data_IF_059390851301
#
_entry.id   IF_059390851301
#
_cell.length_a   1.000
_cell.length_b   1.000
_cell.length_c   1.000
_cell.angle_alpha   90.00
_cell.angle_beta   90.00
_cell.angle_gamma   90.00
#
_symmetry.space_group_name_H-M   'P 1'
#
loop_
_entity.id
_entity.type
_entity.pdbx_description
1 polymer ?
#
# COMPACT_ATOMS: atom_id res chain seq x y z
N UNK A 1 4.31 -51.67 6.38
CA UNK A 1 3.72 -50.67 6.97
C UNK A 1 3.41 -49.15 5.91
N UNK A 2 2.21 -49.13 5.65
CA UNK A 2 2.36 -48.13 4.85
C UNK A 2 2.39 -46.41 6.06
N UNK A 3 3.14 -45.85 5.03
CA UNK A 3 3.23 -44.71 5.71
C UNK A 3 1.77 -43.58 5.68
N UNK A 4 1.48 -43.39 6.64
CA UNK A 4 0.50 -42.61 6.74
C UNK A 4 0.77 -41.22 6.13
N UNK A 5 -0.20 -40.14 5.54
CA UNK A 5 0.07 -38.77 4.76
C UNK A 5 0.76 -38.28 5.59
N UNK A 6 1.77 -37.30 4.86
CA UNK A 6 2.32 -36.32 5.59
C UNK A 6 1.40 -34.62 5.44
N UNK A 7 0.51 -35.06 4.72
CA UNK A 7 -0.54 -33.69 4.47
C UNK A 7 -1.26 -33.52 5.49
N UNK A 8 -2.48 -32.75 6.02
CA UNK A 8 -3.08 -32.65 6.85
C UNK A 8 -4.31 -33.03 5.87
N UNK A 9 -5.68 -33.48 6.82
CA UNK A 9 -6.68 -33.94 6.26
C UNK A 9 -7.03 -32.99 5.61
N UNK A 10 -7.91 -33.54 4.42
CA UNK A 10 -9.19 -32.57 3.62
C UNK A 10 -9.67 -31.86 4.70
N UNK A 11 -10.09 -30.48 4.69
CA UNK A 11 -10.89 -30.06 5.64
C UNK A 11 -12.41 -30.35 4.73
N UNK A 12 -13.16 -30.64 6.02
CA UNK A 12 -14.78 -30.61 5.71
C UNK A 12 -15.17 -29.12 4.97
N UNK A 13 -15.36 -29.11 3.74
CA UNK A 13 -15.47 -27.92 3.00
C UNK A 13 -16.81 -27.78 3.01
N UNK A 14 -18.31 -28.52 3.50
CA UNK A 14 -19.48 -28.45 3.54
C UNK A 14 -19.79 -28.08 4.95
N UNK A 15 -19.22 -28.18 5.64
CA UNK A 15 -19.59 -27.68 6.83
C UNK A 15 -18.99 -26.36 7.19
N UNK A 16 -17.47 -26.18 6.82
CA UNK A 16 -17.21 -24.45 6.26
C UNK A 16 -18.22 -24.12 5.77
N UNK A 17 -18.32 -24.32 4.82
CA UNK A 17 -19.71 -23.51 4.10
C UNK A 17 -20.97 -23.00 5.09
N UNK A 18 -21.57 -24.08 5.28
CA UNK A 18 -22.50 -23.91 6.21
C UNK A 18 -22.63 -22.99 7.59
N UNK A 19 -20.79 -23.22 8.37
CA UNK A 19 -20.42 -22.33 8.71
C UNK A 19 -20.47 -20.92 8.41
N UNK A 20 -20.14 -20.54 7.48
CA UNK A 20 -19.84 -19.33 7.02
C UNK A 20 -20.97 -18.62 6.58
N UNK A 21 -22.16 -19.04 6.54
CA UNK A 21 -23.17 -18.30 6.56
C UNK A 21 -23.76 -17.42 8.22
N UNK A 22 -23.45 -18.13 9.51
CA UNK A 22 -23.62 -17.90 10.49
C UNK A 22 -22.13 -16.28 10.65
N UNK A 23 -21.38 -16.54 10.02
CA UNK A 23 -20.00 -15.38 10.30
C UNK A 23 -20.26 -14.35 9.03
N UNK A 24 -21.77 -14.14 8.30
CA UNK A 24 -21.35 -12.88 7.18
C UNK A 24 -21.20 -11.97 7.35
N UNK A 25 -21.57 -10.90 8.76
CA UNK A 25 -21.84 -10.02 8.15
C UNK A 25 -20.05 -9.59 8.96
N UNK A 26 -19.65 -10.21 10.17
CA UNK A 26 -17.68 -9.68 10.63
C UNK A 26 -17.30 -10.04 8.87
N UNK A 27 -17.29 -11.22 8.40
CA UNK A 27 -16.62 -11.39 6.76
C UNK A 27 -16.87 -10.14 5.50
N UNK A 28 -18.35 -9.94 5.74
CA UNK A 28 -18.78 -8.38 5.16
C UNK A 28 -17.90 -7.23 5.48
N UNK A 29 -17.77 -7.16 6.50
CA UNK A 29 -17.31 -5.91 7.14
C UNK A 29 -15.50 -5.88 6.80
N UNK A 30 -14.99 -7.08 7.16
CA UNK A 30 -13.89 -7.22 6.95
C UNK A 30 -13.31 -7.07 5.50
N UNK A 31 -14.04 -7.61 4.86
CA UNK A 31 -13.93 -7.43 3.02
C UNK A 31 -14.16 -6.11 2.77
N UNK A 32 -15.26 -5.87 3.13
CA UNK A 32 -15.45 -4.26 2.93
C UNK A 32 -14.15 -3.27 3.45
N UNK A 33 -13.61 -3.51 4.07
CA UNK A 33 -12.48 -2.47 4.90
C UNK A 33 -11.58 -2.91 3.93
N UNK A 34 -10.65 -4.00 3.77
CA UNK A 34 -9.52 -4.51 3.04
C UNK A 34 -10.04 -3.76 1.39
N UNK A 35 -10.88 -4.44 0.91
CA UNK A 35 -11.49 -3.59 -0.61
C UNK A 35 -11.53 -1.92 -0.40
N UNK A 36 -11.86 -1.02 1.09
CA UNK A 36 -11.60 0.47 0.95
C UNK A 36 -10.09 0.29 0.94
N UNK A 37 -9.08 -0.21 1.91
CA UNK A 37 -7.76 -0.04 1.76
C UNK A 37 -7.32 0.02 0.43
N UNK A 38 -7.48 -0.86 -0.51
CA UNK A 38 -6.93 -1.12 -1.24
C UNK A 38 -7.13 -0.15 -2.82
N UNK A 39 -8.80 0.13 -2.29
CA UNK A 39 -9.28 1.27 -3.26
C UNK A 39 -8.34 2.36 -3.06
N UNK A 40 -8.55 3.26 -1.60
CA UNK A 40 -7.54 4.12 -1.27
C UNK A 40 -6.70 4.54 -1.45
N UNK A 41 -5.67 3.41 -1.60
CA UNK A 41 -4.67 3.01 -1.85
C UNK A 41 -4.20 3.30 -3.59
N UNK A 42 -5.02 2.71 -4.45
CA UNK A 42 -4.58 2.88 -5.72
C UNK A 42 -4.67 3.78 -6.42
N UNK A 43 -5.73 4.81 -5.65
CA UNK A 43 -6.28 6.23 -5.83
C UNK A 43 -4.83 7.26 -5.75
N UNK A 44 -4.26 7.02 -4.27
CA UNK A 44 -3.01 7.52 -4.48
C UNK A 44 -1.72 7.15 -4.92
N UNK A 45 -1.69 6.02 -5.37
CA UNK A 45 -0.67 5.67 -6.38
C UNK A 45 -0.53 6.45 -7.48
N UNK A 46 -2.11 6.47 -8.30
CA UNK A 46 -2.24 7.12 -9.49
C UNK A 46 -1.90 7.76 -9.47
N UNK A 47 -1.80 9.07 -8.41
CA UNK A 47 -1.46 10.56 -8.32
C UNK A 47 0.12 10.51 -8.38
N UNK A 48 1.34 9.76 -7.99
CA UNK A 48 2.33 9.50 -8.83
C UNK A 48 2.68 10.06 -9.77
N UNK A 49 1.62 9.60 -10.79
CA UNK A 49 2.03 9.97 -12.40
C UNK A 49 2.22 11.74 -12.70
N UNK A 50 1.31 12.10 -12.07
CA UNK A 50 1.28 13.94 -12.27
C UNK A 50 2.79 14.48 -11.27
N UNK A 51 3.41 13.65 -10.26
CA UNK A 51 5.08 13.33 -9.75
C UNK A 51 5.63 13.73 -10.90
N UNK A 52 5.81 12.43 -11.66
CA UNK A 52 6.47 12.40 -12.46
C UNK A 52 6.33 13.22 -13.77
N UNK A 53 4.96 13.40 -13.99
CA UNK A 53 4.72 14.89 -15.14
C UNK A 53 5.22 16.03 -14.69
N UNK A 54 5.76 16.43 -13.59
CA UNK A 54 6.12 18.15 -13.19
C UNK A 54 7.70 17.91 -12.95
N UNK A 55 8.13 16.54 -12.54
CA UNK A 55 9.82 16.43 -12.15
C UNK A 55 10.45 16.59 -13.41
N UNK A 56 9.45 15.59 -14.53
CA UNK A 56 10.10 15.08 -15.53
C UNK A 56 10.12 16.45 -16.63
N UNK A 57 8.94 17.46 -16.72
CA UNK A 57 8.79 18.49 -17.52
C UNK A 57 8.15 18.04 -18.54
N UNK A 58 7.74 16.90 -18.21
CA UNK A 58 6.86 16.52 -19.67
C UNK A 58 5.07 16.34 -19.95
N UNK A 59 4.84 15.70 -20.49
CA UNK A 59 3.29 15.92 -21.01
C UNK A 59 2.49 14.45 -20.55
N UNK A 60 1.44 14.28 -20.52
CA UNK A 60 0.73 13.42 -19.40
C UNK A 60 0.76 12.00 -19.94
N UNK A 61 1.01 11.78 -21.55
CA UNK A 61 0.94 10.33 -22.10
C UNK A 61 2.33 10.08 -21.75
N UNK A 62 3.46 10.75 -22.02
CA UNK A 62 4.83 10.41 -22.02
C UNK A 62 5.13 9.86 -20.12
N UNK A 63 4.16 10.99 -18.89
CA UNK A 63 4.72 10.13 -18.35
C UNK A 63 4.09 9.14 -17.39
N UNK A 64 2.87 8.86 -18.25
CA UNK A 64 2.04 7.63 -18.09
C UNK A 64 2.83 6.38 -18.50
N UNK A 65 3.83 6.38 -20.05
CA UNK A 65 4.67 5.75 -19.96
C UNK A 65 5.84 5.47 -19.18
N UNK A 66 6.27 6.13 -18.93
CA UNK A 66 7.44 5.95 -17.63
C UNK A 66 6.62 5.18 -16.66
N UNK A 67 5.80 5.75 -15.61
CA UNK A 67 4.63 5.35 -14.78
C UNK A 67 4.57 3.90 -15.13
N UNK A 68 3.94 3.10 -16.29
CA UNK A 68 3.60 1.92 -16.50
C UNK A 68 4.86 1.10 -16.73
N UNK A 69 6.19 1.74 -17.12
CA UNK A 69 7.23 0.97 -17.76
C UNK A 69 7.58 0.44 -16.19
N UNK A 70 7.18 1.15 -15.03
CA UNK A 70 7.82 0.70 -13.50
C UNK A 70 6.91 -0.34 -13.28
N UNK A 71 7.07 -1.75 -13.04
CA UNK A 71 6.28 -2.96 -12.77
C UNK A 71 6.41 -2.37 -10.86
N UNK A 72 6.66 -1.88 -10.34
CA UNK A 72 6.25 -2.04 -8.72
C UNK A 72 6.05 -0.46 -8.39
N UNK A 73 5.28 -0.52 -7.45
CA UNK A 73 5.33 0.68 -6.60
C UNK A 73 6.38 1.10 -6.10
N UNK A 74 7.49 0.11 -5.81
CA UNK A 74 8.67 0.80 -5.36
C UNK A 74 9.42 1.60 -5.85
N UNK A 75 9.43 0.89 -7.35
CA UNK A 75 10.24 1.81 -8.20
C UNK A 75 9.77 3.18 -8.80
N UNK A 76 8.27 3.01 -8.53
CA UNK A 76 7.70 4.34 -9.04
C UNK A 76 8.17 5.99 -8.24
N UNK A 77 8.14 4.91 -6.58
CA UNK A 77 8.17 5.91 -5.37
C UNK A 77 9.88 6.28 -5.32
N UNK A 78 10.54 5.09 -5.40
CA UNK A 78 11.94 5.73 -6.26
C UNK A 78 12.40 6.69 -6.95
N UNK A 79 11.96 6.67 -7.92
CA UNK A 79 12.03 7.34 -9.18
C UNK A 79 11.41 8.71 -8.54
N UNK A 80 10.46 9.11 -8.20
CA UNK A 80 9.70 10.39 -7.51
C UNK A 80 10.65 10.85 -6.69
N UNK A 81 11.11 10.28 -5.53
CA UNK A 81 11.80 11.04 -4.57
C UNK A 81 13.26 11.12 -4.92
N UNK A 82 13.97 10.44 -5.82
CA UNK A 82 15.63 10.21 -6.52
C UNK A 82 15.10 12.23 -7.36
N UNK A 83 13.88 12.35 -8.47
CA UNK A 83 14.10 13.57 -9.42
C UNK A 83 13.36 14.02 -8.64
N UNK A 84 12.69 14.14 -7.31
CA UNK A 84 12.63 15.99 -6.67
C UNK A 84 13.73 15.72 -5.60
N UNK A 85 14.91 15.24 -5.43
CA UNK A 85 16.17 15.55 -4.69
C UNK A 85 17.40 16.29 -6.12
N UNK A 86 17.26 16.22 -7.16
CA UNK A 86 17.33 16.45 -8.09
C UNK A 86 16.65 18.12 -8.34
N UNK A 87 15.34 17.96 -8.67
CA UNK A 87 15.06 19.29 -9.38
C UNK A 87 13.80 20.34 -8.35
N UNK A 88 13.80 20.01 -6.93
CA UNK A 88 13.35 20.52 -5.99
C UNK A 88 13.85 21.01 -4.95
N UNK A 89 14.86 22.67 -5.06
CA UNK A 89 15.37 23.27 -4.56
C UNK A 89 14.97 23.60 -3.16
N UNK A 90 13.63 23.75 -2.69
CA UNK A 90 13.07 23.79 -1.65
C UNK A 90 13.10 22.78 -0.70
N UNK A 91 13.36 23.05 0.62
CA UNK A 91 13.90 22.15 1.85
C UNK A 91 12.33 21.98 2.40
N UNK A 92 11.71 22.69 2.59
CA UNK A 92 10.25 22.60 2.85
C UNK A 92 9.46 21.51 2.00
N UNK A 93 9.57 22.18 0.84
CA UNK A 93 8.85 21.11 -0.34
C UNK A 93 8.90 19.72 -0.55
N UNK A 94 10.65 19.87 -0.27
CA UNK A 94 11.26 18.55 0.04
C UNK A 94 10.60 17.66 1.03
N UNK A 95 11.14 18.01 1.95
CA UNK A 95 10.39 17.59 3.63
C UNK A 95 8.80 17.05 3.30
N UNK A 96 8.51 17.80 2.60
CA UNK A 96 6.85 17.91 2.91
C UNK A 96 6.31 16.66 2.02
N UNK A 97 7.13 16.24 0.45
CA UNK A 97 7.07 15.69 -0.03
C UNK A 97 7.49 13.93 0.43
N UNK A 98 8.45 13.55 1.43
CA UNK A 98 8.96 12.94 2.17
C UNK A 98 8.07 12.32 3.18
N UNK A 99 7.57 13.22 3.53
CA UNK A 99 6.74 12.89 5.12
C UNK A 99 5.20 12.57 4.18
N UNK A 100 4.96 12.79 3.02
CA UNK A 100 4.10 12.08 1.77
C UNK A 100 4.20 10.90 1.63
N UNK A 101 5.08 10.57 1.29
CA UNK A 101 5.77 9.27 0.66
C UNK A 101 5.92 8.32 1.82
N UNK A 102 6.24 8.74 2.78
CA UNK A 102 6.31 8.05 4.29
C UNK A 102 5.32 7.08 4.41
N UNK A 103 3.88 8.08 4.31
CA UNK A 103 2.60 7.91 5.03
C UNK A 103 2.34 6.78 3.56
N UNK A 104 2.23 7.11 2.60
CA UNK A 104 1.91 5.73 1.51
C UNK A 104 2.70 4.70 1.58
N UNK A 105 4.02 4.46 1.85
CA UNK A 105 4.64 3.65 2.05
C UNK A 105 3.85 2.69 3.11
N UNK A 106 3.57 3.41 4.81
CA UNK A 106 2.70 3.09 5.59
C UNK A 106 1.64 2.30 5.37
N UNK A 107 0.49 2.70 4.14
CA UNK A 107 -0.72 2.06 3.86
C UNK A 107 -0.11 1.40 2.84
N UNK A 108 1.13 1.32 2.11
CA UNK A 108 1.22 0.41 1.02
C UNK A 108 1.99 -1.33 2.12
N UNK A 109 2.09 -1.22 3.05
CA UNK A 109 2.70 -2.43 4.04
C UNK A 109 1.24 -2.84 4.83
N UNK A 110 0.42 -2.00 5.02
CA UNK A 110 -0.88 -2.34 5.67
C UNK A 110 -0.82 -3.13 4.65
N UNK A 111 -1.61 -2.65 3.54
CA UNK A 111 -2.34 -3.72 2.11
C UNK A 111 -1.73 -4.74 1.81
N UNK A 112 0.06 -5.06 1.81
CA UNK A 112 0.37 -5.98 1.36
C UNK A 112 0.58 -7.15 2.82
N UNK A 113 0.34 -6.31 4.02
CA UNK A 113 0.08 -7.51 4.86
C UNK A 113 -1.31 -7.94 5.11
N UNK A 114 -2.71 -7.80 4.74
CA UNK A 114 -4.13 -7.68 4.17
C UNK A 114 -4.03 -9.13 3.20
N UNK A 115 -3.49 -8.59 1.98
CA UNK A 115 -3.59 -9.15 0.68
C UNK A 115 -2.86 -10.37 0.39
N UNK A 116 -1.09 -10.63 1.38
CA UNK A 116 -1.00 -11.36 1.74
C UNK A 116 -0.56 -11.91 2.65
N UNK A 117 -2.01 -12.38 3.53
CA UNK A 117 -2.15 -13.15 5.20
C UNK A 117 -2.65 -14.43 4.63
N UNK A 118 -2.54 -15.38 5.39
CA UNK A 118 -3.78 -16.56 5.56
C UNK A 118 -4.45 -16.16 6.81
N UNK A 119 -5.42 -16.42 6.27
CA UNK A 119 -6.90 -16.34 7.10
C UNK A 119 -7.07 -17.58 8.05
N UNK A 120 -7.13 -17.88 9.15
CA UNK A 120 -7.95 -18.68 10.20
C UNK A 120 -9.57 -18.15 10.57
N UNK A 121 -9.88 -19.19 10.32
CA UNK A 121 -11.61 -19.41 10.77
C UNK A 121 -11.92 -20.49 11.67
N UNK A 122 -12.53 -19.95 12.77
CA UNK A 122 -13.40 -21.14 13.75
C UNK A 122 -14.12 -22.20 13.06
N UNK A 123 -14.53 -22.72 13.98
CA UNK A 123 -15.96 -23.71 13.63
C UNK A 123 -17.14 -23.00 13.52
N UNK A 124 -17.32 -21.87 13.68
CA UNK A 124 -18.60 -20.96 13.78
C UNK A 124 -18.08 -20.22 12.32
N UNK A 125 -17.15 -20.21 11.38
CA UNK A 125 -16.60 -19.57 10.04
C UNK A 125 -15.90 -17.99 10.15
N UNK A 126 -15.71 -17.41 11.63
CA UNK A 126 -15.65 -16.50 12.09
C UNK A 126 -14.14 -16.32 11.55
N UNK A 127 -13.51 -15.42 11.32
CA UNK A 127 -12.43 -15.17 10.40
C UNK A 127 -11.59 -14.46 12.13
N UNK A 128 -10.92 -15.31 12.99
CA UNK A 128 -10.22 -15.10 14.14
C UNK A 128 -8.88 -14.44 14.12
N UNK A 129 -7.85 -15.05 12.99
CA UNK A 129 -6.44 -14.31 12.98
C UNK A 129 -5.85 -14.67 11.23
N UNK A 130 -4.97 -13.63 11.14
CA UNK A 130 -3.88 -13.61 10.03
C UNK A 130 -2.90 -13.82 10.47
N UNK A 131 -2.32 -14.69 10.00
CA UNK A 131 -0.75 -15.23 9.45
C UNK A 131 0.23 -14.72 7.96
N UNK A 132 1.57 -13.78 8.73
CA UNK A 132 1.92 -12.82 7.83
C UNK A 132 2.78 -14.59 6.95
N UNK A 133 2.71 -14.09 5.74
CA UNK A 133 3.18 -15.37 4.66
C UNK A 133 4.87 -14.90 4.50
N UNK A 134 5.82 -14.49 5.93
CA UNK A 134 7.50 -14.16 5.74
C UNK A 134 7.61 -14.79 6.68
N UNK A 135 8.63 -16.11 5.86
CA UNK A 135 9.61 -16.57 7.03
C UNK A 135 10.51 -15.70 7.65
N UNK A 136 10.97 -16.30 8.85
CA UNK A 136 11.32 -15.77 9.92
C UNK A 136 12.59 -16.66 10.19
N UNK A 137 13.37 -16.64 9.59
CA UNK A 137 14.82 -17.25 10.10
C UNK A 137 15.50 -16.79 11.51
N UNK A 138 15.45 -17.52 12.42
CA UNK A 138 16.42 -17.58 13.51
C UNK A 138 17.13 -18.87 13.94
N UNK A 139 18.53 -18.35 13.88
CA UNK A 139 19.37 -19.46 13.75
C UNK A 139 18.96 -20.70 13.10
N UNK A 140 18.83 -21.70 13.50
CA UNK A 140 18.36 -23.31 13.45
C UNK A 140 16.83 -23.28 12.79
N UNK A 141 15.87 -22.20 13.45
CA UNK A 141 14.20 -22.56 13.50
C UNK A 141 14.08 -21.50 12.63
N UNK A 142 13.22 -22.15 11.81
CA UNK A 142 12.25 -21.51 10.82
C UNK A 142 11.15 -20.97 11.29
N UNK A 143 10.49 -20.02 11.32
CA UNK A 143 8.87 -19.79 11.53
C UNK A 143 8.50 -18.93 10.53
N UNK A 144 7.04 -19.75 10.39
CA UNK A 144 6.14 -18.84 9.75
C UNK A 144 5.48 -17.58 10.62
N UNK A 145 5.53 -16.72 10.09
CA UNK A 145 5.42 -14.87 10.55
C UNK A 145 4.52 -15.24 11.49
N UNK A 146 4.46 -13.95 11.88
CA UNK A 146 3.75 -13.42 13.07
C UNK A 146 1.90 -13.90 12.95
N UNK A 147 1.54 -13.89 13.80
CA UNK A 147 -0.24 -14.61 13.66
C UNK A 147 -0.47 -13.32 14.86
N UNK A 148 -1.60 -12.58 14.36
CA UNK A 148 -2.36 -11.46 14.89
C UNK A 148 -3.97 -11.95 14.64
N UNK A 149 -4.48 -11.76 16.12
CA UNK A 149 -5.69 -11.56 16.08
C UNK A 149 -6.42 -10.83 15.10
N UNK A 150 -8.01 -10.87 14.67
CA UNK A 150 -8.68 -10.42 13.82
C UNK A 150 -9.72 -9.26 15.00
N UNK A 151 -9.32 -8.86 16.03
CA UNK A 151 -10.14 -8.31 17.58
C UNK A 151 -11.01 -6.67 16.57
N UNK A 152 -11.15 -6.30 16.92
CA UNK A 152 -12.38 -4.84 17.06
C UNK A 152 -10.90 -3.55 17.27
N UNK A 153 -9.78 -4.02 18.05
CA UNK A 153 -8.67 -2.90 18.12
C UNK A 153 -7.93 -3.20 17.04
N UNK A 154 -7.65 -3.99 16.13
CA UNK A 154 -7.58 -4.33 14.57
C UNK A 154 -7.99 -4.05 13.62
N UNK A 155 -9.62 -4.04 13.74
CA UNK A 155 -10.55 -3.39 12.90
C UNK A 155 -10.17 -1.99 12.89
N UNK A 156 -10.53 -1.12 14.31
CA UNK A 156 -10.28 -0.14 14.35
C UNK A 156 -9.32 0.37 13.57
N UNK A 157 -7.98 0.31 13.80
CA UNK A 157 -6.71 0.11 13.43
C UNK A 157 -6.61 0.54 11.76
N UNK A 158 -7.75 -0.90 11.32
CA UNK A 158 -7.84 -0.63 9.81
C UNK A 158 -8.70 0.86 9.21
N UNK A 159 -9.41 0.84 9.79
CA UNK A 159 -10.55 2.04 9.65
C UNK A 159 -9.97 3.41 9.60
N UNK A 160 -8.86 3.34 10.96
CA UNK A 160 -8.10 4.84 11.16
C UNK A 160 -7.06 5.00 9.91
N UNK A 161 -6.26 3.71 9.39
CA UNK A 161 -5.45 3.87 8.13
C UNK A 161 -6.89 4.54 6.57
N UNK A 162 -7.46 3.83 6.33
CA UNK A 162 -7.91 4.11 5.55
C UNK A 162 -8.65 5.40 5.29
N UNK A 163 -8.93 5.91 6.41
CA UNK A 163 -9.09 7.44 6.59
C UNK A 163 -7.85 8.52 6.48
N UNK A 164 -6.58 7.96 7.31
CA UNK A 164 -5.32 8.63 7.09
C UNK A 164 -5.04 8.07 5.35
N UNK A 165 -5.53 7.51 4.29
CA UNK A 165 -5.21 7.18 3.03
C UNK A 165 -5.75 8.13 2.27
N UNK A 166 -7.42 8.26 2.98
CA UNK A 166 -8.03 9.27 2.19
C UNK A 166 -7.77 10.38 2.47
N UNK A 167 -7.34 10.96 3.38
CA UNK A 167 -6.52 11.96 4.13
C UNK A 167 -5.17 12.35 2.87
N UNK A 168 -4.36 11.62 2.82
CA UNK A 168 -3.30 11.78 2.08
C UNK A 168 -3.64 11.73 0.65
N UNK A 169 -4.72 11.25 -0.19
CA UNK A 169 -5.19 11.88 -1.47
C UNK A 169 -5.32 13.47 -1.59
N UNK A 170 -5.82 14.26 -1.08
CA UNK A 170 -6.07 15.31 -0.59
C UNK A 170 -4.86 16.16 -0.86
N UNK A 171 -4.52 15.49 0.56
CA UNK A 171 -2.75 16.66 0.44
C UNK A 171 -1.81 16.32 -0.58
N UNK A 172 -1.56 14.98 -1.52
CA UNK A 172 -1.24 15.03 -2.11
C UNK A 172 -1.50 16.13 -3.53
N UNK A 173 -2.83 16.38 -3.66
CA UNK A 173 -3.31 17.36 -4.84
C UNK A 173 -3.06 18.53 -4.53
N UNK A 174 -2.78 18.90 -3.12
CA UNK A 174 -2.78 20.02 -2.77
C UNK A 174 -1.03 20.70 -2.70
N UNK A 175 -0.40 19.06 -2.57
CA UNK A 175 1.09 19.23 -2.69
C UNK A 175 1.05 19.29 -4.18
N UNK A 176 0.58 18.66 -5.22
CA UNK A 176 1.14 18.79 -6.84
C UNK A 176 0.87 20.15 -6.64
N UNK A 177 0.09 21.23 -6.84
CA UNK A 177 0.33 22.78 -6.85
C UNK A 177 1.02 23.29 -6.20
N UNK A 178 1.56 23.17 -5.19
CA UNK A 178 2.72 23.57 -5.07
C UNK A 178 4.14 23.71 -5.40
N UNK A 179 3.94 22.62 -6.06
CA UNK A 179 5.21 21.90 -6.77
C UNK A 179 5.60 22.01 -8.27
N UNK A 180 4.32 22.54 -8.75
CA UNK A 180 3.27 23.24 -10.22
C UNK A 180 4.26 24.33 -9.52
N UNK A 181 3.74 25.10 -9.11
CA UNK A 181 4.23 26.99 -8.65
C UNK A 181 5.64 27.13 -8.45
N UNK A 182 6.19 25.85 -7.63
CA UNK A 182 8.05 26.02 -7.49
C UNK A 182 8.78 25.64 -8.86
N UNK A 183 8.34 24.63 -9.28
CA UNK A 183 9.10 24.48 -11.13
C UNK A 183 9.01 25.47 -11.49
N UNK A 184 7.77 25.92 -12.15
CA UNK A 184 7.53 27.49 -12.75
C UNK A 184 8.32 27.95 -12.97
N UNK A 185 8.17 28.92 -11.08
CA UNK A 185 8.63 29.66 -10.59
C UNK A 185 10.40 29.70 -10.69
N UNK A 186 10.88 28.67 -10.77
CA UNK A 186 11.79 27.85 -10.93
C UNK A 186 12.87 28.48 -12.66
N UNK A 187 11.95 27.84 -13.53
CA UNK A 187 11.99 28.01 -14.79
C UNK A 187 12.23 29.30 -15.75
N UNK A 188 11.64 30.38 -14.69
CA UNK A 188 12.22 31.93 -14.95
C UNK A 188 13.21 32.26 -14.52
N UNK A 189 14.00 31.83 -13.59
CA UNK A 189 15.21 31.99 -12.95
C UNK A 189 16.54 31.49 -13.78
N UNK A 190 16.24 30.15 -14.70
CA UNK A 190 17.52 30.10 -15.28
C UNK A 190 17.68 31.32 -16.53
N UNK A 191 18.87 31.94 -16.40
CA UNK A 191 19.72 32.38 -17.28
C UNK A 191 20.68 31.90 -18.49
N UNK A 192 20.35 32.16 -19.70
CA UNK A 192 20.53 30.96 -20.58
C UNK A 192 22.13 30.86 -20.82
N UNK A 193 22.89 31.04 -19.89
CA UNK A 193 24.38 31.09 -19.97
C UNK A 193 24.57 29.42 -19.35
N UNK A 194 23.80 28.10 -19.29
CA UNK A 194 24.79 26.95 -19.02
C UNK A 194 23.64 26.24 -19.51
N UNK A 195 24.57 25.92 -20.68
CA UNK A 195 24.01 24.42 -21.87
C UNK A 195 24.76 23.66 -21.40
#
# INVERSE_FOLDING_TARGET
>A
MARGSKLPEIPDFDSLETAAAGSHGQRTELFGLIGNLVYTWSNNESLLVYLVMLLLQTDRPSALIVFGTLNTTRARVDLVQRLARVKVQDRELQQRLKGLMARFDAGTRLRNEYLHAMFSVDEAGRITHTHAMRIEERGRTIRFGTQRAMDEERLEALRTEIRSMNRLNREFWLFLSALEAHLDGGAKGEDPKTR
#
